data_IF_939462926965
#
_entry.id   IF_939462926965
#
_cell.length_a   1.000
_cell.length_b   1.000
_cell.length_c   1.000
_cell.angle_alpha   90.00
_cell.angle_beta   90.00
_cell.angle_gamma   90.00
#
_symmetry.space_group_name_H-M   'P 1'
#
loop_
_entity.id
_entity.type
_entity.pdbx_description
1 polymer ?
#
# COMPACT_ATOMS: atom_id res chain seq x y z
N UNK A 1 -16.69 -75.50 0.83
CA UNK A 1 -15.66 -76.00 1.94
C UNK A 1 -14.73 -74.79 1.98
N UNK A 2 -14.73 -74.48 3.09
CA UNK A 2 -13.37 -73.05 3.85
C UNK A 2 -13.19 -72.13 3.32
N UNK A 3 -12.95 -70.84 3.40
CA UNK A 3 -13.16 -70.33 4.76
C UNK A 3 -11.48 -70.32 5.03
N UNK A 4 -11.52 -68.83 4.48
CA UNK A 4 -10.33 -67.48 5.19
C UNK A 4 -10.08 -66.39 6.43
N UNK A 5 -9.97 -67.19 7.40
CA UNK A 5 -10.66 -65.99 8.95
C UNK A 5 -9.35 -64.75 8.58
N UNK A 6 -9.87 -63.57 8.75
CA UNK A 6 -8.47 -62.38 9.21
C UNK A 6 -9.74 -61.67 9.27
N UNK A 7 -9.70 -61.33 10.70
CA UNK A 7 -9.53 -60.56 11.67
C UNK A 7 -9.13 -59.32 11.81
N UNK A 8 -10.26 -58.13 12.16
CA UNK A 8 -9.71 -57.19 13.31
C UNK A 8 -9.08 -55.77 12.38
N UNK A 9 -9.84 -54.60 12.45
CA UNK A 9 -9.33 -53.41 13.36
C UNK A 9 -10.30 -52.09 12.41
N UNK A 10 -11.24 -51.33 13.44
CA UNK A 10 -11.59 -50.69 13.39
C UNK A 10 -11.13 -49.18 13.03
N UNK A 11 -10.95 -48.56 12.06
CA UNK A 11 -10.79 -47.31 11.92
C UNK A 11 -11.58 -46.46 11.34
N UNK A 12 -11.78 -45.10 12.37
CA UNK A 12 -12.91 -43.93 12.63
C UNK A 12 -12.82 -44.12 10.76
N UNK A 13 -14.60 -43.89 10.36
CA UNK A 13 -14.93 -43.04 9.24
C UNK A 13 -15.57 -42.18 9.90
N UNK A 14 -15.15 -41.15 10.50
CA UNK A 14 -15.59 -39.58 10.32
C UNK A 14 -15.32 -39.23 8.85
N UNK A 15 -16.68 -39.72 8.08
CA UNK A 15 -17.24 -38.79 6.70
C UNK A 15 -17.91 -37.58 7.48
N UNK A 16 -16.88 -36.61 7.04
CA UNK A 16 -17.20 -35.10 7.01
C UNK A 16 -17.74 -35.19 5.80
N UNK A 17 -19.12 -35.28 6.12
CA UNK A 17 -19.59 -34.41 5.24
C UNK A 17 -19.78 -32.71 4.43
N UNK A 18 -18.97 -32.80 4.07
CA UNK A 18 -18.53 -31.68 2.79
C UNK A 18 -19.96 -31.20 2.52
N UNK A 19 -20.64 -30.15 3.18
CA UNK A 19 -21.96 -29.89 2.55
C UNK A 19 -21.09 -28.90 1.75
N UNK A 20 -21.39 -29.28 0.13
CA UNK A 20 -21.03 -28.07 -0.44
C UNK A 20 -22.45 -27.36 -0.40
N UNK A 21 -21.81 -26.03 0.18
CA UNK A 21 -22.66 -24.83 -0.24
C UNK A 21 -23.19 -24.71 -0.77
N UNK A 22 -24.60 -24.27 -1.46
CA UNK A 22 -25.09 -23.86 -2.91
C UNK A 22 -24.18 -23.10 -3.69
N UNK A 23 -23.92 -23.22 -4.82
CA UNK A 23 -22.55 -23.06 -5.89
C UNK A 23 -22.83 -20.99 -5.41
N UNK A 24 -21.05 -20.99 -5.33
CA UNK A 24 -20.10 -19.81 -5.21
C UNK A 24 -21.49 -18.76 -6.16
N UNK A 25 -21.61 -17.49 -4.97
CA UNK A 25 -22.17 -16.66 -5.56
C UNK A 25 -21.18 -16.13 -6.27
N UNK A 26 -21.78 -15.93 -7.71
CA UNK A 26 -20.59 -15.08 -8.85
C UNK A 26 -20.45 -13.99 -7.92
N UNK A 27 -19.49 -13.68 -8.34
CA UNK A 27 -18.90 -12.34 -7.66
C UNK A 27 -19.35 -11.08 -8.51
N UNK A 28 -20.58 -10.59 -8.34
CA UNK A 28 -20.99 -9.60 -8.94
C UNK A 28 -20.37 -8.17 -9.24
N UNK A 29 -18.61 -8.15 -8.17
CA UNK A 29 -18.50 -7.08 -7.68
C UNK A 29 -17.08 -6.61 -7.42
N UNK A 30 -16.24 -5.69 -7.70
CA UNK A 30 -15.24 -6.20 -7.64
C UNK A 30 -14.79 -6.24 -6.04
N UNK A 31 -13.88 -7.25 -5.54
CA UNK A 31 -13.88 -7.19 -3.85
C UNK A 31 -12.78 -6.21 -3.73
N UNK A 32 -12.54 -5.96 -2.66
CA UNK A 32 -11.44 -5.20 -1.92
C UNK A 32 -11.01 -5.72 -0.57
N UNK A 33 -9.57 -5.84 -0.28
CA UNK A 33 -9.35 -6.50 0.63
C UNK A 33 -8.06 -5.55 1.25
N UNK A 34 -7.95 -5.61 2.59
CA UNK A 34 -6.93 -4.65 3.32
C UNK A 34 -6.14 -5.53 4.03
N UNK A 35 -5.98 -6.55 3.66
CA UNK A 35 -4.54 -7.19 3.69
C UNK A 35 -3.15 -7.02 3.60
N UNK A 36 -2.98 -6.02 4.43
CA UNK A 36 -1.33 -5.72 4.08
C UNK A 36 0.00 -6.57 4.46
N UNK A 37 0.44 -7.63 3.91
CA UNK A 37 1.23 -8.69 4.31
C UNK A 37 2.71 -8.19 4.93
N UNK A 38 3.18 -8.60 6.22
CA UNK A 38 4.57 -8.42 6.69
C UNK A 38 5.47 -8.37 5.44
N UNK A 39 6.52 -7.83 5.94
CA UNK A 39 7.55 -7.38 5.12
C UNK A 39 8.35 -8.73 4.17
N UNK A 40 8.32 -8.53 3.00
CA UNK A 40 8.38 -9.30 1.88
C UNK A 40 10.08 -9.83 1.69
N UNK A 41 10.98 -10.21 1.87
CA UNK A 41 12.52 -10.34 1.29
C UNK A 41 12.74 -9.58 0.06
N UNK A 42 13.55 -8.50 0.22
CA UNK A 42 13.69 -7.52 -1.19
C UNK A 42 13.18 -6.82 -1.71
N UNK A 43 13.96 -5.77 -2.90
CA UNK A 43 12.81 -4.55 -3.83
C UNK A 43 12.43 -5.58 -4.58
N UNK A 44 11.25 -5.69 -5.01
CA UNK A 44 10.42 -5.82 -6.17
C UNK A 44 9.28 -5.13 -6.44
N UNK A 45 9.00 -5.24 -8.06
CA UNK A 45 7.48 -4.32 -8.50
C UNK A 45 6.55 -4.68 -8.00
N UNK A 46 6.56 -6.00 -8.01
CA UNK A 46 5.06 -6.82 -7.46
C UNK A 46 4.81 -7.72 -5.87
N UNK A 47 6.13 -6.66 -5.19
CA UNK A 47 6.00 -7.12 -3.72
C UNK A 47 4.55 -6.58 -3.32
N UNK A 48 3.69 -7.22 -2.17
CA UNK A 48 2.40 -7.10 -2.28
C UNK A 48 2.88 -7.02 -0.43
N UNK A 49 3.06 -6.13 0.15
CA UNK A 49 3.37 -5.38 1.62
C UNK A 49 3.85 -4.48 2.18
N UNK A 50 4.65 -4.19 2.92
CA UNK A 50 5.61 -2.93 3.51
C UNK A 50 6.34 -3.37 4.01
N UNK A 51 7.51 -2.58 3.52
CA UNK A 51 8.82 -2.81 4.24
C UNK A 51 10.02 -2.02 4.49
N UNK A 52 11.31 -1.64 5.20
CA UNK A 52 11.51 -2.68 5.86
C UNK A 52 10.79 -3.25 7.49
N UNK A 53 11.66 -4.22 8.29
CA UNK A 53 10.96 -4.28 9.09
C UNK A 53 11.80 -3.24 10.09
N UNK A 54 10.80 -2.34 10.72
CA UNK A 54 11.53 -1.25 11.28
C UNK A 54 11.16 -0.87 12.92
N UNK A 55 11.25 -0.08 13.65
CA UNK A 55 10.91 0.43 14.81
C UNK A 55 10.05 0.99 15.17
N UNK A 56 8.73 0.70 15.65
CA UNK A 56 7.31 1.50 15.36
C UNK A 56 7.10 1.93 17.03
N UNK A 57 6.17 3.23 16.24
CA UNK A 57 5.40 3.45 17.83
C UNK A 57 4.39 3.78 18.01
N UNK A 58 3.56 4.49 18.57
CA UNK A 58 2.57 5.01 18.70
C UNK A 58 2.14 6.70 19.12
N UNK A 59 1.09 7.22 19.07
CA UNK A 59 0.92 8.75 19.12
C UNK A 59 0.91 9.07 20.58
N UNK A 60 0.61 7.99 21.65
CA UNK A 60 1.45 8.42 22.76
C UNK A 60 3.00 8.59 23.10
N UNK A 61 3.52 7.67 22.52
CA UNK A 61 4.91 7.16 22.66
C UNK A 61 5.49 7.49 21.51
N UNK A 62 5.54 8.59 20.99
CA UNK A 62 6.31 8.85 19.32
C UNK A 62 7.57 9.30 19.58
N UNK A 63 8.20 8.87 18.05
CA UNK A 63 9.90 8.51 17.64
C UNK A 63 10.38 10.00 18.68
N UNK A 64 11.73 9.44 19.22
CA UNK A 64 12.25 10.44 19.55
C UNK A 64 13.45 10.97 18.76
N UNK A 65 13.55 10.71 17.36
CA UNK A 65 14.02 10.59 16.36
C UNK A 65 13.34 10.99 14.71
N UNK A 66 13.93 11.40 13.80
CA UNK A 66 13.38 11.43 12.46
C UNK A 66 12.88 10.34 12.56
N UNK A 67 11.80 9.70 11.31
CA UNK A 67 11.67 8.46 10.91
C UNK A 67 10.21 8.56 10.26
N UNK A 68 10.03 7.73 9.20
CA UNK A 68 8.99 7.78 8.23
C UNK A 68 7.78 6.84 8.85
N UNK A 69 6.44 7.60 8.69
CA UNK A 69 5.86 6.79 8.86
C UNK A 69 5.46 5.44 10.09
N UNK A 70 5.49 5.60 11.39
CA UNK A 70 6.07 4.83 12.20
C UNK A 70 4.91 4.86 12.98
N UNK A 71 3.81 5.66 12.97
CA UNK A 71 2.97 5.45 14.31
C UNK A 71 2.13 3.73 14.04
N UNK A 72 1.29 3.16 14.72
CA UNK A 72 0.70 2.33 14.35
C UNK A 72 -0.57 2.13 15.00
N UNK A 73 -1.43 3.64 15.78
CA UNK A 73 -2.46 3.65 16.29
C UNK A 73 -2.72 5.44 15.65
N UNK A 74 -2.21 5.81 14.15
CA UNK A 74 -2.70 6.89 14.43
C UNK A 74 -4.48 6.69 14.03
N UNK A 75 -5.26 7.90 14.65
CA UNK A 75 -6.84 7.76 14.60
C UNK A 75 -7.54 8.02 13.16
N UNK A 76 -6.51 8.70 12.78
CA UNK A 76 -7.62 8.81 10.72
C UNK A 76 -6.89 8.07 9.99
N UNK A 77 -5.21 7.53 10.21
CA UNK A 77 -4.99 6.13 8.84
C UNK A 77 -4.78 4.91 9.62
N UNK A 78 -4.72 4.95 10.64
CA UNK A 78 -4.27 3.66 11.37
C UNK A 78 -3.11 3.38 11.45
N UNK A 79 -2.61 1.76 10.69
CA UNK A 79 -1.26 1.64 11.13
C UNK A 79 -0.50 2.38 9.80
N UNK A 80 0.72 3.62 10.33
CA UNK A 80 1.25 4.05 9.17
C UNK A 80 2.50 3.40 8.15
N UNK A 81 2.45 2.38 8.46
CA UNK A 81 3.18 0.44 7.59
C UNK A 81 2.37 0.65 6.30
N UNK A 82 1.40 1.23 6.27
CA UNK A 82 0.10 0.87 5.21
C UNK A 82 0.03 2.61 4.89
N UNK A 83 0.97 3.09 4.25
CA UNK A 83 0.76 4.11 3.67
C UNK A 83 0.40 4.31 2.09
N UNK A 84 0.66 3.02 1.71
CA UNK A 84 0.33 3.51 0.27
C UNK A 84 -1.06 2.38 -0.14
N UNK A 85 -2.10 3.50 -0.81
CA UNK A 85 -3.26 2.79 -1.12
C UNK A 85 -4.32 2.89 -1.73
N UNK A 86 -5.27 2.27 -3.21
CA UNK A 86 -5.46 2.68 -3.96
C UNK A 86 -7.26 2.28 -3.67
N UNK A 87 -7.89 3.00 -4.67
CA UNK A 87 -9.08 2.81 -5.26
C UNK A 87 -9.57 2.88 -6.37
N UNK A 88 -10.69 2.49 -7.23
CA UNK A 88 -11.07 2.87 -8.53
C UNK A 88 -11.58 4.27 -8.47
N UNK A 89 -10.78 5.48 -9.68
CA UNK A 89 -11.26 6.67 -9.58
C UNK A 89 -12.68 7.21 -9.57
N UNK A 90 -13.91 6.76 -9.47
CA UNK A 90 -15.10 6.95 -9.94
C UNK A 90 -15.98 6.63 -9.57
N UNK A 91 -15.13 5.23 -8.62
CA UNK A 91 -16.11 4.36 -7.46
C UNK A 91 -16.22 5.22 -6.31
N UNK A 92 -17.37 6.00 -5.43
CA UNK A 92 -17.61 7.11 -4.48
C UNK A 92 -17.71 6.30 -3.30
N UNK A 93 -18.12 5.22 -3.59
CA UNK A 93 -18.12 4.36 -2.52
C UNK A 93 -17.05 3.25 -2.04
N UNK A 94 -16.01 3.72 -2.68
CA UNK A 94 -14.95 3.01 -2.13
C UNK A 94 -13.83 3.70 -1.46
N UNK A 95 -13.70 3.14 -0.51
CA UNK A 95 -12.85 3.55 0.97
C UNK A 95 -11.13 2.99 -0.13
N UNK A 96 -9.84 3.84 0.24
CA UNK A 96 -8.44 3.67 -0.26
C UNK A 96 -8.06 2.03 0.37
N UNK A 97 -7.75 1.40 -0.09
CA UNK A 97 -7.18 -0.09 0.13
C UNK A 97 -6.24 -0.88 -0.33
N UNK A 98 -5.66 -1.73 0.32
CA UNK A 98 -3.95 -2.74 -0.07
C UNK A 98 -4.59 -3.20 -1.34
N UNK A 99 -5.45 -3.80 -1.94
CA UNK A 99 -6.28 -4.65 -2.91
C UNK A 99 -7.52 -4.34 -3.76
N UNK A 100 -7.04 -4.28 -5.10
CA UNK A 100 -8.26 -3.58 -5.72
C UNK A 100 -8.28 -4.52 -6.70
N UNK A 101 -9.68 -4.86 -7.17
CA UNK A 101 -9.78 -6.30 -7.92
C UNK A 101 -10.45 -5.32 -9.37
N UNK A 102 -9.58 -5.54 -10.51
CA UNK A 102 -10.43 -4.77 -11.46
C UNK A 102 -10.82 -6.40 -12.37
N UNK A 103 -11.62 -5.69 -13.86
CA UNK A 103 -11.95 -6.56 -15.10
C UNK A 103 -11.90 -6.31 -16.07
N UNK A 104 -11.90 -4.78 -16.33
CA UNK A 104 -11.86 -4.22 -17.38
C UNK A 104 -10.36 -3.21 -17.13
N UNK A 105 -10.40 -2.00 -18.21
CA UNK A 105 -9.53 -0.92 -18.54
C UNK A 105 -9.67 -0.05 -17.18
N UNK A 106 -9.36 0.15 -16.19
CA UNK A 106 -9.38 0.71 -15.10
C UNK A 106 -8.45 1.96 -14.79
N UNK A 107 -9.39 3.05 -14.21
CA UNK A 107 -8.13 4.29 -13.98
C UNK A 107 -8.44 3.93 -12.06
N UNK A 108 -7.04 4.15 -11.75
CA UNK A 108 -7.24 3.98 -10.29
C UNK A 108 -6.41 5.19 -9.62
N UNK A 109 -7.31 5.54 -8.55
CA UNK A 109 -6.89 6.54 -7.13
C UNK A 109 -5.37 5.79 -6.69
N UNK A 110 -4.34 6.46 -6.29
CA UNK A 110 -3.23 5.98 -5.49
C UNK A 110 -2.99 7.13 -4.37
N UNK A 111 -2.55 6.84 -3.08
CA UNK A 111 -2.67 7.19 -2.09
C UNK A 111 -1.73 7.11 -1.25
N UNK A 112 -0.55 7.88 -0.98
CA UNK A 112 0.70 8.39 -0.41
C UNK A 112 0.65 8.75 0.79
N UNK A 113 0.46 8.40 1.58
CA UNK A 113 0.52 8.89 3.33
C UNK A 113 2.25 9.36 3.79
N UNK A 114 2.88 10.64 3.91
CA UNK A 114 4.15 10.65 4.43
C UNK A 114 3.71 11.70 5.71
N UNK A 115 4.62 11.06 6.69
CA UNK A 115 4.71 11.95 7.80
C UNK A 115 6.23 11.60 8.20
N UNK A 116 6.62 12.44 9.51
CA UNK A 116 7.86 12.40 10.12
C UNK A 116 6.96 11.98 11.47
N UNK A 117 7.45 10.80 12.26
CA UNK A 117 6.66 10.30 13.24
C UNK A 117 7.67 11.24 14.25
N UNK A 118 8.42 11.28 14.15
CA UNK A 118 9.26 12.05 15.65
C UNK A 118 8.59 13.23 16.55
N UNK A 119 8.44 13.19 17.63
CA UNK A 119 7.26 14.49 18.11
C UNK A 119 8.12 15.60 18.28
N UNK A 120 9.79 15.74 17.77
CA UNK A 120 10.46 17.05 17.95
C UNK A 120 10.87 17.78 17.03
N UNK A 121 10.92 18.95 16.85
CA UNK A 121 10.18 20.03 15.76
C UNK A 121 12.61 19.90 14.95
N UNK A 122 12.99 19.41 16.12
CA UNK A 122 14.28 19.70 15.65
C UNK A 122 15.05 18.33 14.84
N UNK A 123 14.12 17.06 15.14
CA UNK A 123 14.57 15.80 14.30
C UNK A 123 13.66 15.68 13.06
N UNK A 124 13.83 16.52 12.15
CA UNK A 124 13.45 16.56 10.32
C UNK A 124 14.00 15.97 9.94
N UNK A 125 12.95 14.72 9.21
CA UNK A 125 13.88 14.32 7.73
C UNK A 125 14.03 15.27 6.27
N UNK A 126 15.42 15.37 6.03
CA UNK A 126 16.30 15.08 4.99
C UNK A 126 16.43 14.76 3.54
N UNK A 127 16.61 15.50 2.34
CA UNK A 127 16.64 15.10 1.26
C UNK A 127 15.17 14.17 1.24
N UNK A 128 14.59 14.37 1.37
CA UNK A 128 13.67 13.44 1.38
C UNK A 128 12.59 13.38 -0.02
N UNK A 129 12.53 11.80 -0.42
CA UNK A 129 11.97 11.87 -1.80
C UNK A 129 10.78 10.59 -2.17
N UNK A 130 10.06 10.23 -2.95
CA UNK A 130 9.07 9.63 -3.35
C UNK A 130 9.77 8.60 -4.82
N UNK A 131 9.36 7.79 -4.53
CA UNK A 131 9.78 6.83 -5.76
C UNK A 131 8.63 5.81 -6.36
N UNK A 132 7.84 6.08 -7.20
CA UNK A 132 6.90 4.97 -7.75
C UNK A 132 7.47 3.83 -8.77
N UNK A 133 7.60 3.05 -8.14
CA UNK A 133 8.11 1.74 -8.58
C UNK A 133 6.99 0.99 -9.67
N UNK A 134 6.79 0.58 -10.68
CA UNK A 134 5.46 -0.23 -11.82
C UNK A 134 6.76 -0.88 -12.15
N UNK A 135 5.73 -2.44 -12.80
CA UNK A 135 6.84 -3.04 -13.89
C UNK A 135 6.24 -2.70 -15.00
N UNK A 136 6.11 -2.48 -16.13
CA UNK A 136 5.90 -1.97 -17.63
C UNK A 136 5.49 -3.17 -18.35
N UNK A 137 5.74 -4.51 -17.72
CA UNK A 137 5.23 -5.70 -18.20
C UNK A 137 4.01 -6.05 -17.65
N UNK A 138 3.07 -6.70 -18.62
CA UNK A 138 1.62 -7.43 -18.42
C UNK A 138 2.16 -8.39 -17.45
N UNK A 139 1.58 -8.44 -16.04
CA UNK A 139 1.58 -9.59 -15.31
C UNK A 139 0.14 -9.79 -14.82
N UNK A 140 -0.17 -11.27 -14.10
CA UNK A 140 -1.09 -11.17 -13.45
C UNK A 140 -1.13 -10.71 -12.33
N UNK A 141 -2.19 -10.10 -11.49
CA UNK A 141 -2.09 -9.51 -10.14
C UNK A 141 -0.93 -8.68 -9.84
N UNK A 142 -0.27 -7.42 -10.89
CA UNK A 142 0.45 -6.81 -10.74
C UNK A 142 0.04 -5.87 -9.46
N UNK A 143 1.40 -5.35 -9.04
CA UNK A 143 1.29 -4.51 -7.67
C UNK A 143 2.25 -2.90 -8.41
N UNK A 144 1.84 -2.17 -7.71
CA UNK A 144 2.37 -0.90 -7.51
C UNK A 144 2.91 -0.88 -6.02
N UNK A 145 4.53 -0.42 -5.81
CA UNK A 145 4.91 0.11 -4.69
C UNK A 145 5.45 1.68 -4.38
N UNK A 146 5.68 2.22 -4.04
CA UNK A 146 6.37 3.27 -3.35
C UNK A 146 6.99 3.70 -2.42
N UNK A 147 8.27 3.66 -2.48
CA UNK A 147 9.45 3.86 -1.90
C UNK A 147 9.68 5.40 -1.55
N UNK A 148 9.92 5.65 0.14
CA UNK A 148 10.20 7.36 0.86
C UNK A 148 11.91 6.56 0.82
N UNK A 149 12.40 7.73 0.86
CA UNK A 149 14.01 7.97 1.08
C UNK A 149 14.13 9.14 1.72
N UNK A 150 14.79 9.26 2.63
CA UNK A 150 15.62 10.23 2.79
C UNK A 150 17.32 10.02 3.35
N UNK A 151 17.66 11.34 3.42
CA UNK A 151 19.33 11.01 3.70
C UNK A 151 19.94 10.54 5.22
N UNK A 152 19.34 10.93 6.29
CA UNK A 152 18.71 10.68 7.65
C UNK A 152 18.26 9.57 8.49
N UNK A 153 17.59 8.61 7.81
CA UNK A 153 15.78 7.76 8.17
C UNK A 153 16.31 6.70 7.03
N UNK A 154 15.89 5.51 7.51
CA UNK A 154 16.13 4.24 6.88
C UNK A 154 14.89 4.36 5.81
N UNK A 155 15.29 4.06 4.71
CA UNK A 155 13.97 3.64 3.38
C UNK A 155 13.40 2.55 3.36
N UNK A 156 11.97 2.77 3.40
CA UNK A 156 10.45 2.20 2.97
C UNK A 156 10.19 1.91 2.00
N UNK A 157 9.18 0.93 2.02
CA UNK A 157 8.71 0.72 0.84
C UNK A 157 7.03 0.13 1.16
N UNK A 158 5.92 0.16 0.47
CA UNK A 158 4.78 -0.16 0.76
C UNK A 158 3.70 0.03 -1.05
N UNK A 159 3.09 -1.40 -0.86
CA UNK A 159 2.52 -1.39 -2.37
C UNK A 159 1.35 -1.47 -1.96
N UNK A 160 0.59 -1.38 -3.41
CA UNK A 160 -0.76 -1.35 -3.71
C UNK A 160 -0.98 -2.43 -4.99
N UNK A 161 -1.96 -3.93 -4.55
CA UNK A 161 -1.88 -4.79 -5.03
C UNK A 161 -3.45 -4.97 -6.33
N UNK A 162 -3.05 -4.78 -7.46
CA UNK A 162 -4.40 -5.20 -8.03
C UNK A 162 -4.69 -6.70 -8.65
N UNK A 163 -6.11 -6.96 -8.45
CA UNK A 163 -6.41 -8.19 -8.65
C UNK A 163 -6.53 -8.21 -10.11
N UNK A 164 -6.41 -9.14 -11.00
CA UNK A 164 -6.39 -9.11 -12.40
C UNK A 164 -6.79 -10.40 -12.56
N UNK A 165 -7.59 -11.44 -13.56
CA UNK A 165 -8.06 -12.69 -13.50
C UNK A 165 -7.41 -12.71 -15.20
N UNK A 166 -6.82 -11.13 -15.79
CA UNK A 166 -6.05 -11.71 -16.94
C UNK A 166 -4.66 -10.55 -16.73
N UNK A 167 -3.20 -10.76 -17.54
CA UNK A 167 -2.48 -9.78 -17.39
C UNK A 167 -2.64 -8.55 -17.93
N UNK A 168 -2.05 -7.90 -16.87
CA UNK A 168 -2.13 -6.20 -16.44
C UNK A 168 -1.07 -5.23 -16.67
N UNK A 169 -0.98 -4.32 -17.74
CA UNK A 169 0.21 -3.62 -17.59
C UNK A 169 -0.66 -2.18 -16.66
N UNK A 170 0.36 -1.83 -15.42
CA UNK A 170 0.28 -0.87 -14.86
C UNK A 170 0.96 1.05 -15.84
N UNK A 171 0.13 2.30 -15.59
CA UNK A 171 0.87 3.05 -16.16
C UNK A 171 0.28 4.27 -15.33
N UNK A 172 1.49 4.89 -14.59
CA UNK A 172 1.29 6.46 -13.86
C UNK A 172 0.57 7.68 -14.93
N UNK A 173 -0.64 7.95 -14.70
CA UNK A 173 -0.88 9.05 -15.47
C UNK A 173 -0.08 10.48 -15.38
N UNK A 174 0.63 11.21 -15.89
CA UNK A 174 1.06 12.40 -15.88
C UNK A 174 0.55 13.45 -15.35
N UNK A 175 0.38 14.35 -14.51
CA UNK A 175 0.32 15.75 -14.68
C UNK A 175 -1.07 15.21 -13.52
N UNK A 176 -1.30 14.36 -12.68
CA UNK A 176 -2.51 14.19 -11.96
C UNK A 176 -2.32 13.79 -10.47
N UNK A 177 -1.06 14.52 -10.08
CA UNK A 177 -0.45 14.22 -8.56
C UNK A 177 -1.13 15.82 -8.25
N UNK A 178 -1.28 15.25 -6.50
CA UNK A 178 -1.38 16.94 -5.78
C UNK A 178 -1.31 16.23 -4.22
N UNK A 179 -0.34 16.68 -3.99
CA UNK A 179 -0.08 16.85 -2.43
C UNK A 179 -1.40 17.98 -1.80
N UNK A 180 -2.21 17.09 -0.80
CA UNK A 180 -2.73 17.15 0.24
C UNK A 180 -2.54 16.97 1.57
N UNK A 181 -2.81 18.63 2.01
CA UNK A 181 -2.38 19.05 3.05
C UNK A 181 -3.60 19.30 3.46
N UNK A 182 -3.66 18.87 5.93
CA UNK A 182 -4.79 19.40 6.65
C UNK A 182 -5.01 21.13 6.04
N UNK A 183 -6.06 21.61 6.04
CA UNK A 183 -6.33 23.42 6.16
C UNK A 183 -5.61 23.69 4.92
N UNK A 184 -4.77 23.17 4.34
CA UNK A 184 -4.16 24.15 2.84
C UNK A 184 -5.09 23.23 1.26
N UNK A 185 -5.30 24.23 0.58
CA UNK A 185 -5.77 23.87 -0.64
C UNK A 185 -4.74 23.05 -1.21
N UNK A 186 -5.01 21.72 -1.94
CA UNK A 186 -4.27 20.93 -3.22
C UNK A 186 -3.89 21.65 -3.64
N UNK A 187 -1.93 21.44 -3.17
CA UNK A 187 -0.77 21.63 -4.35
C UNK A 187 -0.20 20.94 -5.29
N UNK A 188 -0.31 21.38 -6.57
CA UNK A 188 0.04 20.39 -7.92
C UNK A 188 1.85 19.80 -7.75
N UNK A 189 1.65 18.05 -7.75
CA UNK A 189 2.97 17.95 -7.91
C UNK A 189 3.75 17.61 -9.39
N UNK A 190 5.00 18.03 -9.59
CA UNK A 190 5.71 17.79 -10.73
C UNK A 190 5.80 16.39 -10.68
N UNK A 191 5.62 15.46 -11.81
CA UNK A 191 5.94 13.99 -12.27
C UNK A 191 7.56 13.90 -11.80
N UNK A 192 8.16 14.29 -11.31
CA UNK A 192 9.74 14.40 -11.38
C UNK A 192 9.40 14.15 -9.64
N UNK A 193 8.36 14.33 -9.15
CA UNK A 193 8.64 14.22 -7.62
C UNK A 193 8.14 12.42 -7.61
N UNK A 194 7.31 12.21 -8.34
CA UNK A 194 6.97 10.71 -8.49
C UNK A 194 7.54 9.47 -8.95
N UNK A 195 8.47 10.65 -10.05
CA UNK A 195 9.26 9.58 -9.66
C UNK A 195 10.98 9.27 -9.70
N UNK A 196 11.00 10.49 -8.10
CA UNK A 196 11.84 9.93 -7.39
C UNK A 196 13.02 11.03 -8.00
N UNK A 197 13.22 11.49 -9.34
CA UNK A 197 13.91 12.25 -9.90
C UNK A 197 14.73 13.58 -8.71
N UNK A 198 13.48 14.12 -8.43
CA UNK A 198 13.35 15.42 -7.72
C UNK A 198 12.90 15.29 -5.99
N UNK A 199 13.18 15.98 -5.06
CA UNK A 199 13.18 16.09 -3.56
C UNK A 199 11.36 16.39 -3.45
N UNK A 200 11.05 16.04 -2.47
CA UNK A 200 8.98 15.74 -2.25
C UNK A 200 8.98 17.54 -1.88
N UNK A 201 8.25 18.28 -2.29
CA UNK A 201 7.63 19.67 -1.76
C UNK A 201 8.09 20.19 -0.52
N UNK A 202 8.82 21.31 -0.38
CA UNK A 202 8.53 21.95 0.87
C UNK A 202 7.30 22.52 1.31
N UNK A 203 6.30 22.53 2.69
CA UNK A 203 5.63 22.52 2.89
C UNK A 203 5.84 23.16 4.62
N UNK A 204 4.47 24.18 5.25
CA UNK A 204 4.90 25.02 6.17
C UNK A 204 5.52 25.58 6.29
N UNK A 205 6.61 26.22 5.33
CA UNK A 205 7.88 27.18 5.15
C UNK A 205 9.16 26.25 5.28
N UNK A 206 9.07 25.03 5.06
CA UNK A 206 10.31 24.24 5.29
C UNK A 206 11.05 24.26 3.52
N UNK A 207 12.34 23.85 3.80
CA UNK A 207 12.68 23.64 2.19
C UNK A 207 12.01 22.18 1.22
N UNK A 208 12.01 22.33 0.11
CA UNK A 208 12.21 21.02 -0.53
C UNK A 208 13.29 20.02 0.04
N UNK A 209 12.62 18.73 0.24
CA UNK A 209 13.02 17.79 0.79
C UNK A 209 12.98 17.47 2.59
N UNK A 210 12.81 18.41 2.69
CA UNK A 210 12.65 18.53 4.70
C UNK A 210 11.11 18.48 4.96
N UNK A 211 10.73 17.48 5.63
CA UNK A 211 9.67 17.16 6.69
C UNK A 211 10.23 17.60 7.96
N UNK A 212 9.34 18.56 8.58
CA UNK A 212 9.68 18.78 9.99
C UNK A 212 9.10 17.58 11.45
N UNK A 213 9.69 17.43 12.06
CA UNK A 213 8.93 16.43 12.97
C UNK A 213 7.90 17.01 13.87
N UNK A 214 6.50 16.76 13.68
CA UNK A 214 5.48 16.66 13.67
C UNK A 214 4.35 16.43 12.98
N UNK A 215 3.84 15.16 13.61
CA UNK A 215 3.04 14.27 12.74
C UNK A 215 1.41 15.21 12.74
N UNK A 216 1.50 15.49 11.67
CA UNK A 216 0.21 16.43 11.05
C UNK A 216 1.02 17.73 9.94
N UNK A 217 2.43 17.60 9.56
CA UNK A 217 3.18 18.82 8.95
C UNK A 217 3.25 17.80 6.92
N UNK A 218 2.74 17.49 6.89
CA UNK A 218 3.28 17.15 5.42
C UNK A 218 1.72 16.71 4.78
N UNK A 219 1.67 15.25 5.46
CA UNK A 219 0.44 15.05 4.50
C UNK A 219 0.12 13.61 3.62
N UNK A 220 -0.71 13.62 2.67
CA UNK A 220 -0.16 12.53 1.30
C UNK A 220 -0.67 12.95 0.11
N UNK A 221 0.31 12.22 -0.91
CA UNK A 221 0.55 12.53 -2.35
C UNK A 221 -0.73 11.69 -2.92
N UNK A 222 -2.11 12.30 -3.96
CA UNK A 222 -2.77 11.57 -4.43
C UNK A 222 -2.48 11.60 -5.82
N UNK A 223 -2.25 10.38 -6.53
CA UNK A 223 -2.44 10.59 -8.15
C UNK A 223 -3.10 9.35 -8.37
N UNK A 224 -2.88 9.47 -9.78
CA UNK A 224 -3.50 8.05 -10.77
C UNK A 224 -2.81 7.56 -11.64
N UNK A 225 -3.27 6.23 -11.95
CA UNK A 225 -2.29 5.09 -12.31
C UNK A 225 -3.41 4.74 -13.00
N UNK A 226 -3.18 4.12 -14.61
CA UNK A 226 -4.23 3.83 -15.28
C UNK A 226 -3.69 1.80 -15.42
N UNK A 227 -4.85 1.02 -14.96
CA UNK A 227 -4.89 -0.29 -15.39
C UNK A 227 -5.14 -0.71 -16.83
N UNK A 228 -4.35 -1.83 -17.25
CA UNK A 228 -4.87 -2.05 -19.02
C UNK A 228 -4.76 -3.63 -19.15
N UNK A 229 -5.77 -4.40 -19.07
CA UNK A 229 -6.21 -5.37 -19.10
C UNK A 229 -6.43 -5.98 -20.46
N UNK A 230 -5.28 -6.88 -21.02
CA UNK A 230 -5.24 -7.56 -21.89
C UNK A 230 -6.24 -8.81 -22.35
#
# INVERSE_FOLDING_TARGET
MIGVVAAVLALFRDTIDFKIGPAADTPNAASISTANPAPSAGDNSDNYGWGPMREMYTRKEASPTAVFNSIVDNPVWGDERNYVRCRIMNDPNRDFVDEVAIRDDTELSVVVFIDDSSVRADQAIRGARMDLLIDPNPSINPALNVFLTGDNVIREWNGCKILSASPTTLSYIPGTAFLNIYGTPPIAVMDSVIRGDTLLPGVRGNAEGVIGGDPQIYGYIEFRVQAFVD
#
